data_IF_478532928529
#
_entry.id   IF_478532928529
#
_cell.length_a   1.000
_cell.length_b   1.000
_cell.length_c   1.000
_cell.angle_alpha   90.00
_cell.angle_beta   90.00
_cell.angle_gamma   90.00
#
_symmetry.space_group_name_H-M   'P 1'
#
loop_
_entity.id
_entity.type
_entity.pdbx_description
1 polymer ?
#
# COMPACT_ATOMS: atom_id res chain seq x y z
N UNK A 1 23.36 8.76 14.78
CA UNK A 1 21.90 8.02 15.35
C UNK A 1 21.64 7.39 13.97
N UNK A 2 20.64 6.18 14.61
CA UNK A 2 20.28 5.41 13.15
C UNK A 2 18.67 5.43 14.36
N UNK A 3 17.93 5.43 12.98
CA UNK A 3 16.15 5.09 12.97
C UNK A 3 16.18 4.05 12.10
N UNK A 4 15.48 3.15 12.27
CA UNK A 4 14.76 1.76 11.54
C UNK A 4 13.52 2.19 11.32
N UNK A 5 12.88 1.91 9.94
CA UNK A 5 11.64 2.39 9.66
C UNK A 5 10.93 0.72 9.36
N UNK A 6 11.65 -0.43 9.22
CA UNK A 6 11.39 -1.35 8.57
C UNK A 6 11.24 -1.63 7.34
N UNK A 7 11.65 -2.84 6.16
CA UNK A 7 11.23 -2.74 5.08
C UNK A 7 12.89 -2.27 4.59
N UNK A 8 13.95 -3.01 5.39
CA UNK A 8 15.45 -2.44 4.79
C UNK A 8 15.88 -1.25 4.82
N UNK A 9 14.27 -0.17 5.52
CA UNK A 9 14.86 1.37 5.34
C UNK A 9 15.80 1.71 6.78
N UNK A 10 16.88 2.13 6.42
CA UNK A 10 17.42 2.76 7.72
C UNK A 10 18.25 4.62 7.27
N UNK A 11 17.76 4.95 7.84
CA UNK A 11 18.49 6.71 8.68
C UNK A 11 19.69 6.69 9.54
N UNK A 12 20.59 6.89 9.14
CA UNK A 12 21.59 7.43 9.78
C UNK A 12 22.03 8.68 9.61
N UNK A 13 22.05 9.55 10.86
CA UNK A 13 22.80 10.84 11.25
C UNK A 13 23.36 10.80 12.19
N UNK A 14 24.67 11.37 11.42
CA UNK A 14 25.73 11.72 11.96
C UNK A 14 25.97 12.86 11.37
N UNK A 15 26.07 14.50 12.93
CA UNK A 15 26.22 15.20 12.48
C UNK A 15 27.86 15.52 11.87
N UNK A 16 28.68 16.11 11.19
CA UNK A 16 29.53 16.45 10.71
C UNK A 16 30.18 17.82 12.24
N UNK A 17 31.20 17.19 12.72
CA UNK A 17 31.83 18.07 13.89
C UNK A 17 32.50 19.02 12.70
N UNK A 18 33.13 18.19 11.84
CA UNK A 18 34.20 18.94 10.63
C UNK A 18 33.39 18.58 9.73
N UNK A 19 33.16 19.16 8.15
CA UNK A 19 32.56 19.38 6.76
C UNK A 19 33.67 18.63 5.84
N UNK A 20 34.89 18.71 6.48
CA UNK A 20 36.19 17.93 5.58
C UNK A 20 36.45 16.79 5.99
N UNK A 21 35.82 16.04 7.33
CA UNK A 21 35.95 14.87 7.90
C UNK A 21 35.35 13.65 6.77
N UNK A 22 35.75 12.84 6.60
CA UNK A 22 34.98 11.09 5.75
C UNK A 22 35.10 10.69 7.13
N UNK A 23 34.13 10.75 7.65
CA UNK A 23 33.13 9.70 9.27
C UNK A 23 32.47 8.44 8.31
N UNK A 24 33.21 7.19 9.12
CA UNK A 24 32.65 5.64 8.54
C UNK A 24 31.35 6.07 9.07
N UNK A 25 30.74 4.57 8.39
CA UNK A 25 28.94 4.26 9.16
C UNK A 25 29.07 3.63 10.40
N UNK A 26 28.83 4.39 11.80
CA UNK A 26 28.51 4.40 12.67
C UNK A 26 27.93 2.75 13.27
N UNK A 27 28.47 1.82 13.34
CA UNK A 27 28.01 0.50 13.86
C UNK A 27 26.39 1.00 14.49
N UNK A 28 25.41 -0.25 14.84
CA UNK A 28 24.20 0.03 15.15
C UNK A 28 24.82 -0.50 16.71
N UNK A 29 24.08 0.70 17.44
CA UNK A 29 24.37 0.94 18.85
C UNK A 29 22.62 1.49 19.46
N UNK A 30 22.08 0.51 19.48
CA UNK A 30 21.01 0.21 21.07
C UNK A 30 20.10 1.80 20.77
N UNK A 31 19.90 2.84 20.32
CA UNK A 31 18.57 3.91 20.44
C UNK A 31 16.99 3.13 20.36
N UNK A 32 17.02 2.87 22.16
CA UNK A 32 15.50 2.59 22.16
C UNK A 32 14.63 3.94 21.95
N UNK A 33 13.76 3.73 21.07
CA UNK A 33 12.80 5.23 20.39
C UNK A 33 11.76 5.09 22.00
N UNK A 34 11.77 6.60 22.60
CA UNK A 34 10.72 6.77 23.50
C UNK A 34 9.50 7.00 22.61
N UNK A 35 8.29 6.72 22.95
CA UNK A 35 6.88 7.14 22.14
C UNK A 35 6.57 8.47 21.92
N UNK A 36 6.74 8.91 19.94
CA UNK A 36 6.73 9.71 19.89
C UNK A 36 5.55 10.70 20.20
N UNK A 37 6.06 12.43 20.18
CA UNK A 37 4.94 13.26 21.18
C UNK A 37 4.26 13.85 19.66
N UNK A 38 2.71 14.23 19.70
CA UNK A 38 1.74 14.54 18.98
C UNK A 38 1.91 16.08 18.41
N UNK A 39 2.15 16.08 16.85
CA UNK A 39 2.50 17.59 16.29
C UNK A 39 1.23 18.22 15.94
N UNK A 40 0.33 18.11 17.24
CA UNK A 40 -1.46 19.18 17.76
C UNK A 40 -0.91 19.82 17.96
N UNK A 41 -1.74 21.63 17.88
CA UNK A 41 -2.79 21.84 17.31
C UNK A 41 -2.58 22.16 15.54
N UNK A 42 -3.39 21.64 14.71
CA UNK A 42 -3.12 22.21 13.54
C UNK A 42 -3.58 23.60 13.48
N UNK A 43 -2.69 24.74 12.37
CA UNK A 43 -3.40 25.90 12.40
C UNK A 43 -4.35 26.16 10.85
N UNK A 44 -5.17 26.87 10.73
CA UNK A 44 -6.07 27.51 9.75
C UNK A 44 -5.31 27.16 7.97
N UNK A 45 -4.04 27.72 8.13
CA UNK A 45 -2.92 27.58 6.95
C UNK A 45 -2.61 26.13 6.70
N UNK A 46 -2.27 24.92 7.64
CA UNK A 46 -1.98 23.37 7.75
C UNK A 46 -3.35 22.68 6.69
N UNK A 47 -4.51 22.96 7.10
CA UNK A 47 -5.21 22.78 5.70
C UNK A 47 -5.77 23.22 4.65
N UNK A 48 -5.09 24.37 4.66
CA UNK A 48 -5.50 24.70 2.69
C UNK A 48 -4.28 24.26 2.17
N UNK A 49 -2.96 24.16 3.07
CA UNK A 49 -1.72 23.54 2.06
C UNK A 49 -1.61 21.73 2.18
N UNK A 50 -2.59 21.28 2.65
CA UNK A 50 -2.88 19.52 3.27
C UNK A 50 -3.96 19.53 2.03
N UNK A 51 -3.88 19.54 1.07
CA UNK A 51 -4.61 19.22 -0.29
C UNK A 51 -4.81 17.94 -0.38
N UNK A 52 -5.48 17.20 0.31
CA UNK A 52 -5.57 15.45 0.57
C UNK A 52 -4.89 14.87 -0.56
N UNK A 53 -3.86 14.73 -0.51
CA UNK A 53 -3.98 13.58 -2.06
C UNK A 53 -3.97 12.20 -1.36
N UNK A 54 -4.81 11.43 -1.98
CA UNK A 54 -5.51 10.12 -2.22
C UNK A 54 -4.43 9.61 -1.84
N UNK A 55 -3.48 9.69 -0.63
CA UNK A 55 -2.73 8.59 0.03
C UNK A 55 -3.04 6.72 -0.56
N UNK A 56 -1.82 5.99 -0.97
CA UNK A 56 -2.10 4.70 -1.08
C UNK A 56 -2.48 4.23 0.16
N UNK A 57 -3.18 2.99 0.53
CA UNK A 57 -3.28 2.26 1.73
C UNK A 57 -2.16 1.91 2.57
N UNK A 58 -1.25 1.59 1.10
CA UNK A 58 0.14 1.36 2.19
C UNK A 58 1.42 2.54 2.28
N UNK A 59 0.87 3.82 2.37
CA UNK A 59 1.56 5.41 2.36
C UNK A 59 1.88 5.03 4.29
N UNK A 60 3.40 5.28 4.43
CA UNK A 60 3.74 5.52 5.59
C UNK A 60 4.62 7.18 5.70
N UNK A 61 4.55 7.94 6.73
CA UNK A 61 5.42 8.67 7.26
C UNK A 61 5.95 8.70 8.58
N UNK A 62 6.86 9.52 8.77
CA UNK A 62 7.51 9.56 9.97
C UNK A 62 8.39 10.67 9.90
N UNK A 63 7.93 11.38 11.16
CA UNK A 63 8.49 12.49 11.79
C UNK A 63 9.71 12.43 13.03
N UNK A 64 10.86 12.32 12.30
CA UNK A 64 12.09 12.15 13.27
C UNK A 64 12.42 13.00 13.77
N UNK A 65 12.67 13.11 15.16
CA UNK A 65 13.07 13.92 16.03
C UNK A 65 14.49 13.98 16.59
N UNK A 66 15.40 14.82 17.12
CA UNK A 66 16.84 14.27 17.86
C UNK A 66 16.96 15.57 18.78
N UNK A 67 16.42 15.87 20.00
CA UNK A 67 15.80 16.55 21.10
C UNK A 67 17.45 17.22 21.45
N UNK A 68 18.04 16.54 21.23
CA UNK A 68 19.66 17.31 22.10
C UNK A 68 20.69 17.85 20.66
N UNK A 69 19.87 18.58 20.07
CA UNK A 69 20.82 19.16 18.98
C UNK A 69 20.38 20.55 18.37
N UNK A 70 21.67 21.80 18.05
CA UNK A 70 21.09 22.78 18.10
C UNK A 70 20.63 23.04 16.65
N UNK A 71 20.42 22.10 15.92
CA UNK A 71 20.01 21.90 14.54
C UNK A 71 18.25 22.34 14.23
N UNK A 72 18.17 22.85 13.76
CA UNK A 72 16.59 22.99 13.39
C UNK A 72 16.07 22.04 12.94
N UNK A 73 14.41 21.69 12.97
CA UNK A 73 14.40 20.40 12.49
C UNK A 73 14.49 20.54 10.87
N UNK A 74 14.42 19.18 10.24
CA UNK A 74 14.64 18.75 9.09
C UNK A 74 13.27 18.01 9.14
N UNK A 75 12.24 18.20 7.85
CA UNK A 75 11.59 17.65 7.15
C UNK A 75 12.35 16.32 5.82
N UNK A 76 11.87 15.44 6.28
CA UNK A 76 12.35 14.32 5.31
C UNK A 76 11.59 13.40 4.88
N UNK A 77 10.76 13.78 3.22
CA UNK A 77 9.92 12.75 2.86
C UNK A 77 10.73 11.61 1.55
N UNK A 78 10.46 10.38 2.09
CA UNK A 78 11.15 9.57 1.12
C UNK A 78 9.84 9.02 0.65
N UNK A 79 9.40 9.00 -0.92
CA UNK A 79 8.99 7.48 -2.07
C UNK A 79 9.75 6.52 -1.91
N UNK A 80 9.94 5.81 -0.61
CA UNK A 80 10.20 4.56 -0.97
C UNK A 80 9.18 3.33 -2.13
N UNK A 81 9.61 2.63 -3.11
CA UNK A 81 9.00 1.64 -3.78
C UNK A 81 8.87 0.77 -2.54
N UNK A 82 7.68 0.90 -1.52
CA UNK A 82 7.56 -0.27 -0.58
C UNK A 82 7.39 -1.45 -2.04
N UNK A 83 7.76 -2.67 -1.47
CA UNK A 83 7.91 -3.76 -2.16
C UNK A 83 6.14 -4.16 -2.60
N UNK A 84 5.62 -3.46 -3.68
CA UNK A 84 4.52 -3.53 -4.34
C UNK A 84 4.11 -4.93 -4.80
N UNK A 85 4.63 -5.88 -4.03
CA UNK A 85 4.67 -7.14 -4.63
C UNK A 85 3.21 -7.75 -4.33
N UNK A 86 2.51 -7.81 -5.81
CA UNK A 86 1.10 -7.72 -6.35
C UNK A 86 1.07 -9.14 -5.84
N UNK A 87 0.05 -9.58 -5.39
CA UNK A 87 -0.45 -11.11 -5.04
C UNK A 87 -0.30 -11.69 -6.55
N UNK A 88 0.06 -12.61 -6.74
CA UNK A 88 -0.38 -13.45 -7.60
C UNK A 88 -1.70 -14.23 -7.53
N UNK A 89 -2.06 -14.64 -8.86
CA UNK A 89 -3.37 -14.88 -8.97
C UNK A 89 -3.22 -16.32 -8.82
N UNK A 90 -4.10 -16.79 -7.89
CA UNK A 90 -4.39 -18.26 -7.95
C UNK A 90 -4.30 -19.27 -8.66
N UNK A 91 -4.03 -20.51 -8.78
CA UNK A 91 -4.71 -21.41 -9.93
C UNK A 91 -6.00 -21.78 -10.37
N UNK A 92 -6.73 -21.49 -9.03
CA UNK A 92 -8.30 -21.81 -8.81
C UNK A 92 -8.46 -20.87 -7.66
N UNK A 93 -10.05 -20.62 -7.20
CA UNK A 93 -10.89 -20.09 -6.59
C UNK A 93 -11.18 -20.99 -5.34
N UNK A 94 -10.03 -21.09 -3.78
CA UNK A 94 -10.41 -22.45 -2.97
C UNK A 94 -12.25 -22.26 -2.63
N UNK A 95 -12.72 -21.15 -2.78
CA UNK A 95 -14.30 -20.69 -1.91
C UNK A 95 -15.53 -20.63 -3.02
N UNK A 96 -14.49 -20.99 -4.32
CA UNK A 96 -15.53 -20.79 -5.24
C UNK A 96 -15.51 -22.09 -6.38
N UNK A 97 -15.62 -23.30 -6.09
CA UNK A 97 -14.97 -24.46 -6.73
C UNK A 97 -15.79 -24.34 -8.15
N UNK A 98 -16.73 -23.83 -8.07
CA UNK A 98 -17.87 -24.34 -9.14
C UNK A 98 -17.86 -23.36 -10.55
N UNK A 99 -16.54 -22.49 -10.38
CA UNK A 99 -16.13 -21.60 -11.27
C UNK A 99 -14.80 -21.93 -12.37
N UNK A 100 -15.34 -21.88 -13.60
CA UNK A 100 -14.34 -21.69 -14.99
C UNK A 100 -13.74 -21.24 -15.00
N UNK A 101 -12.38 -21.41 -15.66
CA UNK A 101 -11.57 -19.87 -16.15
C UNK A 101 -11.88 -19.24 -17.70
N UNK A 102 -11.82 -17.99 -17.60
CA UNK A 102 -13.03 -17.28 -18.72
C UNK A 102 -11.51 -16.05 -19.49
N UNK A 103 -11.72 -15.89 -20.82
CA UNK A 103 -10.94 -14.84 -21.30
C UNK A 103 -10.31 -13.68 -21.02
N UNK A 104 -9.56 -13.51 -20.07
CA UNK A 104 -9.54 -12.17 -19.66
C UNK A 104 -9.79 -11.02 -20.61
N UNK A 105 -9.76 -9.97 -19.85
CA UNK A 105 -10.56 -8.85 -20.39
C UNK A 105 -10.16 -7.47 -20.15
N UNK A 106 -10.38 -7.32 -18.43
CA UNK A 106 -10.42 -6.45 -18.43
C UNK A 106 -8.07 -5.78 -17.77
N UNK A 107 -7.75 -4.95 -18.40
CA UNK A 107 -6.30 -4.83 -18.27
C UNK A 107 -5.83 -4.29 -16.54
N UNK A 108 -4.58 -4.97 -16.32
CA UNK A 108 -4.30 -4.32 -15.05
C UNK A 108 -3.86 -2.73 -15.22
N UNK A 109 -3.99 -2.45 -13.40
CA UNK A 109 -4.07 -1.02 -13.22
C UNK A 109 -2.79 -0.68 -13.31
N UNK A 110 -1.92 0.14 -13.87
CA UNK A 110 -0.80 0.21 -13.70
C UNK A 110 0.65 -1.05 -14.17
N UNK A 111 -0.43 -1.79 -15.30
CA UNK A 111 0.77 -3.30 -15.68
C UNK A 111 0.34 -3.10 -17.03
N UNK A 112 1.29 -4.23 -17.94
CA UNK A 112 0.97 -4.14 -19.13
C UNK A 112 -0.09 -5.45 -19.38
N UNK A 113 -0.60 -6.35 -18.53
CA UNK A 113 -1.10 -7.50 -18.40
C UNK A 113 -2.72 -7.33 -18.52
N UNK A 114 -3.44 -7.78 -18.28
CA UNK A 114 -5.23 -8.17 -18.23
C UNK A 114 -5.15 -9.26 -16.75
N UNK A 115 -6.54 -8.85 -16.15
CA UNK A 115 -6.78 -9.30 -14.86
C UNK A 115 -6.93 -10.89 -15.04
N UNK A 116 -6.66 -11.89 -14.25
CA UNK A 116 -7.18 -13.73 -14.52
C UNK A 116 -8.52 -13.06 -14.17
N UNK A 117 -9.22 -14.53 -14.84
CA UNK A 117 -11.07 -13.85 -14.88
C UNK A 117 -11.55 -15.53 -14.82
N UNK A 118 -12.50 -15.71 -14.45
CA UNK A 118 -13.11 -16.69 -14.60
C UNK A 118 -14.81 -16.44 -14.64
N UNK A 119 -15.81 -17.09 -14.90
CA UNK A 119 -17.10 -17.59 -14.54
C UNK A 119 -17.84 -18.81 -13.72
N UNK A 120 -18.73 -18.11 -13.34
CA UNK A 120 -19.65 -19.63 -12.97
C UNK A 120 -20.95 -19.96 -13.98
N UNK A 121 -21.43 -21.07 -13.44
CA UNK A 121 -22.28 -21.53 -14.17
C UNK A 121 -23.65 -20.80 -14.50
N UNK A 122 -23.79 -19.60 -13.80
CA UNK A 122 -24.92 -18.40 -13.61
C UNK A 122 -24.60 -17.14 -14.60
N UNK A 123 -22.96 -17.37 -15.30
CA UNK A 123 -22.21 -15.91 -15.62
C UNK A 123 -21.95 -14.66 -15.06
N UNK A 124 -21.62 -15.35 -13.84
CA UNK A 124 -21.08 -14.19 -12.77
C UNK A 124 -19.64 -14.25 -13.01
N UNK A 125 -19.22 -13.58 -13.20
CA UNK A 125 -17.81 -13.01 -13.41
C UNK A 125 -16.85 -12.75 -12.40
N UNK A 126 -16.00 -13.15 -12.46
CA UNK A 126 -14.31 -13.44 -11.12
C UNK A 126 -13.74 -12.93 -12.08
N UNK A 127 -13.11 -11.65 -11.18
CA UNK A 127 -11.81 -11.02 -11.65
C UNK A 127 -10.37 -10.56 -10.13
N UNK A 128 -9.35 -11.10 -10.83
CA UNK A 128 -8.27 -10.99 -9.50
C UNK A 128 -7.84 -9.83 -9.61
N UNK A 129 -8.11 -9.29 -8.33
CA UNK A 129 -7.15 -7.95 -7.79
C UNK A 129 -5.80 -8.17 -7.62
N UNK A 130 -4.88 -8.13 -7.85
CA UNK A 130 -3.73 -8.50 -7.50
C UNK A 130 -3.01 -7.36 -6.89
N UNK A 131 -3.46 -6.37 -6.64
CA UNK A 131 -3.52 -5.05 -5.04
C UNK A 131 -3.59 -5.75 -4.14
N UNK A 132 -4.72 -6.54 -4.18
CA UNK A 132 -5.45 -6.40 -2.69
C UNK A 132 -5.60 -7.81 -2.72
N UNK A 133 -5.23 -8.71 -3.68
CA UNK A 133 -5.11 -10.50 -3.16
C UNK A 133 -6.56 -10.67 -3.05
N UNK A 134 -7.06 -10.15 -3.63
CA UNK A 134 -8.68 -10.28 -3.64
C UNK A 134 -9.53 -11.17 -4.91
N UNK A 135 -10.57 -11.57 -4.94
CA UNK A 135 -11.19 -11.55 -6.31
C UNK A 135 -12.72 -10.56 -5.99
N UNK A 136 -12.66 -10.00 -7.29
CA UNK A 136 -13.99 -9.16 -7.25
C UNK A 136 -14.98 -9.40 -8.29
N UNK A 137 -16.09 -9.77 -7.59
CA UNK A 137 -17.22 -10.69 -8.33
C UNK A 137 -17.84 -9.53 -9.10
N UNK A 138 -18.66 -9.99 -10.12
CA UNK A 138 -20.33 -9.28 -10.57
C UNK A 138 -20.75 -9.86 -11.22
N UNK A 139 -22.13 -9.08 -11.64
CA UNK A 139 -23.06 -10.42 -12.00
C UNK A 139 -22.67 -10.31 -13.53
N UNK A 140 -24.06 -11.58 -14.21
CA UNK A 140 -23.86 -11.58 -15.83
C UNK A 140 -23.83 -10.05 -16.59
N UNK A 141 -24.26 -8.87 -16.08
CA UNK A 141 -24.12 -7.88 -16.94
C UNK A 141 -22.96 -7.10 -16.62
N UNK A 142 -22.26 -7.72 -15.72
CA UNK A 142 -21.00 -7.27 -15.43
C UNK A 142 -20.81 -6.08 -14.24
N UNK A 143 -22.10 -5.96 -13.52
CA UNK A 143 -22.44 -4.90 -12.15
C UNK A 143 -21.29 -5.92 -11.44
N UNK A 144 -20.67 -4.86 -10.71
CA UNK A 144 -19.89 -5.13 -9.26
C UNK A 144 -20.58 -5.47 -8.12
N UNK A 145 -20.33 -6.73 -7.34
CA UNK A 145 -21.16 -7.31 -6.34
C UNK A 145 -20.61 -7.03 -4.98
N UNK A 146 -19.13 -6.93 -5.29
CA UNK A 146 -18.63 -6.79 -4.12
C UNK A 146 -16.69 -7.95 -4.02
N UNK A 147 -16.27 -7.21 -3.30
CA UNK A 147 -14.70 -8.03 -3.11
C UNK A 147 -15.02 -9.09 -1.91
N UNK A 148 -14.24 -10.43 -2.57
CA UNK A 148 -14.26 -11.34 -1.24
C UNK A 148 -12.63 -12.01 -1.29
N UNK A 149 -12.66 -12.73 -0.49
CA UNK A 149 -11.39 -13.62 0.00
C UNK A 149 -11.65 -14.62 -1.29
N UNK A 150 -10.62 -15.41 -1.72
CA UNK A 150 -10.88 -16.00 -2.41
C UNK A 150 -10.19 -17.99 -1.86
N UNK A 151 -10.14 -17.64 -0.60
CA UNK A 151 -10.36 -19.15 0.30
C UNK A 151 -11.41 -19.14 0.83
N UNK A 152 -12.24 -17.96 1.68
CA UNK A 152 -13.01 -18.43 2.71
C UNK A 152 -13.97 -18.12 2.25
N UNK A 153 -14.44 -17.09 0.89
CA UNK A 153 -15.60 -16.51 -0.09
C UNK A 153 -16.17 -15.28 0.56
N UNK A 154 -15.63 -15.14 2.08
CA UNK A 154 -16.10 -14.07 2.96
C UNK A 154 -16.34 -12.48 1.89
N UNK A 155 -16.92 -11.63 2.25
CA UNK A 155 -16.69 -10.33 1.44
C UNK A 155 -16.48 -9.43 2.38
N UNK A 156 -15.33 -9.03 1.88
CA UNK A 156 -14.56 -8.41 2.58
C UNK A 156 -14.97 -6.13 2.06
N UNK A 157 -15.45 -6.36 1.01
CA UNK A 157 -16.28 -5.50 0.51
C UNK A 157 -17.36 -4.93 0.01
N UNK A 158 -18.55 -3.99 -0.03
CA UNK A 158 -19.39 -4.05 -0.33
C UNK A 158 -19.28 -3.81 -2.11
N UNK A 159 -20.39 -3.70 -2.59
CA UNK A 159 -20.65 -3.48 -4.31
C UNK A 159 -20.38 -2.20 -4.46
N UNK A 160 -19.80 -1.88 -5.18
CA UNK A 160 -19.13 -0.35 -5.53
C UNK A 160 -20.33 0.58 -6.60
N UNK A 161 -21.45 1.05 -6.21
CA UNK A 161 -22.65 1.77 -7.63
C UNK A 161 -21.47 2.42 -8.93
N UNK A 162 -22.20 1.64 -10.03
CA UNK A 162 -21.52 2.57 -11.78
C UNK A 162 -20.16 1.61 -11.67
N UNK A 163 -19.28 0.59 -10.33
CA UNK A 163 -18.26 -0.38 -11.33
C UNK A 163 -18.81 -1.07 -12.31
N UNK A 164 -18.53 -1.61 -13.51
CA UNK A 164 -18.49 -2.10 -14.31
C UNK A 164 -17.44 -2.82 -15.29
N UNK A 165 -17.56 -4.59 -15.72
CA UNK A 165 -16.45 -5.19 -16.18
C UNK A 165 -17.29 -5.39 -17.48
N UNK A 166 -16.78 -5.65 -18.86
CA UNK A 166 -17.14 -6.27 -20.10
C UNK A 166 -17.38 -7.60 -19.57
N UNK A 167 -18.36 -8.19 -20.41
CA UNK A 167 -18.98 -9.79 -20.00
C UNK A 167 -18.01 -10.47 -20.98
#
# INVERSE_FOLDING_TARGET
MVADFGYGIQIIWTPAVDPKAVLGIPALQGVTLKPAAWVFPPGEKADQILINPAYPPDYQDAIVWFPDTDIQPIYISLSVMGGHAYHPAPKGLAAFPDVVKADAKTKVQGGGGLRKRWKDHKGRIYEWDSQHGAVEIYDKQGKHLGEFNPETGEQTKPAKPGRKVER
#
